data_IF_011446418899
#
_entry.id   IF_011446418899
#
_cell.length_a   1.000
_cell.length_b   1.000
_cell.length_c   1.000
_cell.angle_alpha   90.00
_cell.angle_beta   90.00
_cell.angle_gamma   90.00
#
_symmetry.space_group_name_H-M   'P 1'
#
loop_
_entity.id
_entity.type
_entity.pdbx_description
1 polymer ?
#
# COMPACT_ATOMS: atom_id res chain seq x y z
N UNK A 1 -13.00 26.08 -15.37
CA UNK A 1 -11.53 24.69 -14.83
C UNK A 1 -12.20 24.72 -13.67
N UNK A 2 -12.17 23.71 -13.19
CA UNK A 2 -12.44 22.77 -12.02
C UNK A 2 -11.20 23.68 -11.09
N UNK A 3 -11.00 24.35 -10.17
CA UNK A 3 -10.37 25.32 -8.69
C UNK A 3 -9.54 23.80 -8.13
N UNK A 4 -10.23 22.42 -8.08
CA UNK A 4 -10.31 21.31 -7.34
C UNK A 4 -9.05 20.33 -8.00
N UNK A 5 -8.26 19.92 -7.56
CA UNK A 5 -7.05 18.59 -8.20
C UNK A 5 -7.95 17.51 -8.33
N UNK A 6 -7.05 17.18 -10.15
CA UNK A 6 -7.47 15.74 -10.38
C UNK A 6 -6.85 15.04 -10.11
N UNK A 7 -7.41 13.44 -10.21
CA UNK A 7 -6.71 12.31 -10.23
C UNK A 7 -5.97 11.34 -11.41
N UNK A 8 -5.51 10.84 -11.62
CA UNK A 8 -4.99 10.73 -13.27
C UNK A 8 -4.65 9.38 -12.64
N UNK A 9 -4.89 7.74 -13.03
CA UNK A 9 -4.58 6.80 -12.91
C UNK A 9 -2.60 6.76 -12.87
N UNK A 10 -1.89 5.89 -11.96
CA UNK A 10 -0.55 5.93 -12.15
C UNK A 10 -0.64 4.30 -11.88
N UNK A 11 -0.94 3.78 -10.87
CA UNK A 11 -0.07 2.55 -10.45
C UNK A 11 -1.41 1.55 -10.07
N UNK A 12 -0.83 0.22 -10.46
CA UNK A 12 -1.73 -0.97 -9.65
C UNK A 12 -0.44 -1.48 -8.86
N UNK A 13 -0.97 -1.66 -7.38
CA UNK A 13 0.12 -2.24 -6.24
C UNK A 13 -0.23 -3.44 -5.71
N UNK A 14 0.15 -4.99 -5.96
CA UNK A 14 -0.09 -5.80 -4.92
C UNK A 14 0.91 -6.21 -4.18
N UNK A 15 0.90 -6.06 -2.88
CA UNK A 15 1.76 -6.87 -1.68
C UNK A 15 1.19 -7.94 -1.22
N UNK A 16 2.30 -9.03 -1.06
CA UNK A 16 2.01 -10.15 0.25
C UNK A 16 2.11 -10.01 1.25
N UNK A 17 1.02 -10.47 2.36
CA UNK A 17 1.20 -10.12 3.42
C UNK A 17 1.97 -11.17 4.19
N UNK A 18 3.03 -10.89 4.96
CA UNK A 18 3.57 -12.13 6.30
C UNK A 18 2.27 -12.07 7.33
N UNK A 19 2.54 -12.81 7.89
CA UNK A 19 1.94 -13.08 9.45
C UNK A 19 2.61 -12.07 10.27
N UNK A 20 1.14 -10.88 10.79
CA UNK A 20 1.96 -10.23 11.59
C UNK A 20 2.83 -10.38 12.92
N UNK A 21 3.49 -9.65 13.23
CA UNK A 21 4.37 -9.63 15.16
C UNK A 21 3.62 -8.39 15.54
N UNK A 22 2.94 -8.98 16.59
CA UNK A 22 1.99 -8.23 17.14
C UNK A 22 3.59 -7.37 18.48
N UNK A 23 3.67 -6.29 18.45
CA UNK A 23 4.44 -5.24 19.36
C UNK A 23 3.88 -4.64 20.06
N UNK A 24 2.77 -4.04 20.39
CA UNK A 24 1.92 -3.86 21.16
C UNK A 24 2.83 -2.04 21.63
N UNK A 25 1.88 -1.40 22.42
CA UNK A 25 2.60 0.13 23.13
C UNK A 25 2.05 -0.32 24.22
N UNK A 26 2.98 -0.26 25.65
CA UNK A 26 2.72 -0.09 27.08
C UNK A 26 2.14 0.94 27.26
N UNK A 27 2.65 2.21 26.91
CA UNK A 27 2.58 3.45 27.40
C UNK A 27 1.77 4.04 26.73
N UNK A 28 1.03 3.89 25.22
CA UNK A 28 0.56 4.68 24.60
C UNK A 28 -0.71 3.96 24.40
N UNK A 29 -1.34 2.98 24.59
CA UNK A 29 -2.31 2.04 24.67
C UNK A 29 -2.75 1.71 23.45
N UNK A 30 -2.29 1.60 22.48
CA UNK A 30 -2.78 1.40 21.69
C UNK A 30 -1.47 0.05 20.90
N UNK A 31 -2.15 -0.52 19.57
CA UNK A 31 -1.40 -2.06 19.12
C UNK A 31 -0.65 -1.92 18.17
N UNK A 32 0.90 -1.49 18.21
CA UNK A 32 1.70 -1.61 17.16
C UNK A 32 1.51 -3.01 16.64
N UNK A 33 1.29 -3.55 15.45
CA UNK A 33 2.29 -4.49 14.59
C UNK A 33 2.89 -4.04 13.70
N UNK A 34 3.70 -5.17 13.06
CA UNK A 34 4.21 -5.11 11.86
C UNK A 34 4.36 -5.99 11.42
N UNK A 35 3.61 -5.88 9.94
CA UNK A 35 3.21 -6.84 8.75
C UNK A 35 4.76 -6.79 7.94
N UNK A 36 5.65 -7.69 7.64
CA UNK A 36 6.70 -8.18 6.76
C UNK A 36 6.18 -8.68 5.80
N UNK A 37 6.59 -8.02 4.33
CA UNK A 37 6.28 -8.59 3.17
C UNK A 37 7.85 -8.47 2.14
N UNK A 38 7.88 -9.71 1.50
CA UNK A 38 8.69 -9.84 0.57
C UNK A 38 8.24 -10.43 -0.81
N UNK A 39 6.89 -10.41 -1.00
CA UNK A 39 6.54 -10.18 -2.28
C UNK A 39 5.58 -9.63 -2.52
N UNK A 40 5.60 -8.93 -3.95
CA UNK A 40 4.60 -8.05 -4.80
C UNK A 40 4.48 -7.40 -6.18
N UNK A 41 4.26 -7.15 -6.67
CA UNK A 41 4.28 -6.34 -7.75
C UNK A 41 3.73 -4.26 -7.70
N UNK A 42 4.53 -4.12 -8.68
CA UNK A 42 3.97 -2.29 -9.16
C UNK A 42 3.58 -2.85 -10.83
N UNK A 43 2.63 -2.41 -11.02
CA UNK A 43 2.48 -2.06 -12.86
C UNK A 43 1.96 -0.81 -12.88
N UNK A 44 2.14 -0.19 -13.72
CA UNK A 44 1.71 1.30 -14.30
C UNK A 44 0.30 0.78 -15.09
N UNK A 45 -0.46 2.42 -15.15
CA UNK A 45 -1.26 2.08 -15.55
C UNK A 45 -1.09 2.70 -16.45
N UNK A 46 -1.99 2.05 -18.04
CA UNK A 46 -1.68 2.34 -19.33
C UNK A 46 -1.14 3.60 -19.86
N UNK A 47 -0.35 3.97 -20.62
CA UNK A 47 0.02 5.94 -20.90
C UNK A 47 0.37 6.16 -19.58
N UNK A 48 0.92 5.75 -18.34
CA UNK A 48 1.61 6.82 -17.60
C UNK A 48 3.02 6.44 -17.58
N UNK A 49 3.91 7.87 -17.43
CA UNK A 49 5.35 8.09 -17.63
C UNK A 49 5.74 8.39 -16.64
N UNK A 50 7.08 8.31 -15.96
CA UNK A 50 7.79 7.06 -16.55
C UNK A 50 6.99 5.77 -15.91
N UNK A 51 7.21 4.72 -17.08
CA UNK A 51 6.52 3.65 -16.91
C UNK A 51 7.47 2.35 -15.74
N UNK A 52 6.54 2.22 -14.83
CA UNK A 52 7.23 1.39 -13.73
C UNK A 52 6.19 0.13 -13.45
N UNK A 53 7.77 -1.31 -13.38
CA UNK A 53 7.02 -2.42 -13.59
C UNK A 53 8.15 -2.75 -13.15
N UNK A 54 7.87 -3.25 -12.09
CA UNK A 54 8.62 -3.57 -10.67
C UNK A 54 7.95 -4.79 -9.90
N UNK A 55 8.85 -5.75 -9.28
CA UNK A 55 8.53 -6.35 -7.94
C UNK A 55 9.26 -5.65 -6.59
N UNK A 56 8.77 -6.01 -5.30
CA UNK A 56 9.50 -5.86 -4.27
C UNK A 56 10.65 -6.38 -4.12
N UNK A 57 11.74 -6.40 -3.87
CA UNK A 57 12.61 -6.63 -3.32
C UNK A 57 13.69 -6.65 -1.93
N UNK A 58 13.99 -7.30 -1.47
CA UNK A 58 14.39 -7.72 0.23
C UNK A 58 13.16 -7.88 0.88
N UNK A 59 12.78 -7.52 2.27
CA UNK A 59 12.17 -7.50 2.98
C UNK A 59 11.57 -5.95 3.39
N UNK A 60 10.14 -5.56 2.88
CA UNK A 60 9.93 -4.43 3.53
C UNK A 60 8.89 -4.76 4.91
N UNK A 61 8.43 -3.75 5.52
CA UNK A 61 7.07 -3.57 6.45
C UNK A 61 6.26 -2.73 6.35
N UNK A 62 4.58 -3.43 6.70
CA UNK A 62 4.08 -1.77 7.13
C UNK A 62 3.88 -1.85 8.61
N UNK A 63 4.41 -0.98 9.61
CA UNK A 63 4.53 -0.75 11.07
C UNK A 63 2.95 0.23 11.04
N UNK A 64 1.76 -0.70 11.24
CA UNK A 64 0.59 -0.59 11.64
C UNK A 64 -0.07 0.02 13.11
N UNK A 65 -0.55 0.60 13.41
CA UNK A 65 -1.18 1.47 15.10
C UNK A 65 -2.80 1.08 14.88
N UNK A 66 -3.45 0.42 15.56
CA UNK A 66 -4.43 0.20 15.56
C UNK A 66 -5.29 1.30 16.68
N UNK A 67 -6.15 1.78 16.22
CA UNK A 67 -6.57 2.95 16.88
C UNK A 67 -7.52 2.49 18.22
N UNK A 68 -7.61 2.67 20.02
CA UNK A 68 -7.78 2.22 20.58
C UNK A 68 -9.51 1.57 20.79
N UNK A 69 -10.35 2.59 19.73
CA UNK A 69 -11.77 1.97 19.33
C UNK A 69 -12.02 0.62 18.74
N UNK A 70 -11.12 0.22 18.28
CA UNK A 70 -10.85 -1.18 17.59
C UNK A 70 -11.41 -0.44 15.88
N UNK A 71 -11.77 0.57 15.45
CA UNK A 71 -12.43 1.22 13.92
C UNK A 71 -11.07 1.50 12.87
N UNK A 72 -9.89 1.67 13.30
CA UNK A 72 -9.18 2.12 12.03
C UNK A 72 -7.60 1.24 12.13
N UNK A 73 -6.86 1.55 11.37
CA UNK A 73 -5.55 1.20 11.52
C UNK A 73 -5.21 2.29 10.83
N UNK A 74 -3.59 2.29 11.52
CA UNK A 74 -2.62 3.99 11.19
C UNK A 74 -1.66 3.21 9.96
N UNK A 75 -1.54 3.08 8.55
CA UNK A 75 -0.21 2.70 7.86
C UNK A 75 0.72 3.46 8.18
N UNK A 76 2.02 2.93 7.88
CA UNK A 76 3.54 3.15 7.73
C UNK A 76 4.22 2.16 7.09
N UNK A 77 4.39 2.30 5.92
CA UNK A 77 4.38 1.37 5.16
C UNK A 77 6.00 1.81 4.37
N UNK A 78 7.32 0.85 4.81
CA UNK A 78 8.57 0.77 3.88
C UNK A 78 8.95 -0.27 2.92
N UNK A 79 9.33 -0.16 1.76
CA UNK A 79 9.83 -1.36 1.08
C UNK A 79 10.82 -0.61 -0.13
N UNK A 80 11.44 -1.71 -0.63
CA UNK A 80 12.02 -1.00 -1.99
C UNK A 80 11.41 -1.93 -2.97
N UNK A 81 11.32 -1.42 -4.29
CA UNK A 81 10.87 -2.13 -5.59
C UNK A 81 12.37 -2.00 -6.36
N UNK A 82 12.42 -3.20 -7.49
CA UNK A 82 12.96 -2.91 -8.41
C UNK A 82 12.40 -3.64 -9.90
N UNK A 83 12.94 -2.19 -10.76
CA UNK A 83 12.18 -2.49 -11.83
C UNK A 83 12.71 -3.23 -12.76
N UNK A 84 12.22 -3.52 -14.05
CA UNK A 84 12.84 -4.73 -15.17
C UNK A 84 14.27 -3.92 -15.40
N UNK A 85 14.55 -2.60 -15.43
CA UNK A 85 15.94 -2.34 -16.07
C UNK A 85 16.50 -1.74 -14.48
N UNK A 86 16.33 -2.56 -13.97
CA UNK A 86 17.24 -2.92 -12.45
C UNK A 86 17.23 -1.59 -11.97
N UNK A 87 16.23 -0.61 -12.20
CA UNK A 87 16.85 0.87 -10.92
C UNK A 87 15.88 0.11 -9.51
N UNK A 88 16.59 0.33 -8.30
CA UNK A 88 15.61 0.75 -7.31
C UNK A 88 15.40 1.61 -6.97
N UNK A 89 13.88 1.44 -6.57
CA UNK A 89 13.40 2.46 -5.80
C UNK A 89 12.54 2.24 -4.38
N UNK A 90 13.11 3.45 -3.92
CA UNK A 90 12.34 3.13 -1.86
C UNK A 90 11.04 3.93 -1.90
N UNK A 91 9.76 2.94 -1.89
CA UNK A 91 8.80 3.29 -1.61
C UNK A 91 7.93 3.52 0.06
N UNK A 92 7.99 4.32 0.20
CA UNK A 92 6.74 4.66 1.47
C UNK A 92 5.47 4.97 1.12
N UNK A 93 4.29 4.47 1.85
CA UNK A 93 3.04 4.93 2.17
C UNK A 93 2.94 5.23 3.58
N UNK A 94 2.17 6.18 3.92
CA UNK A 94 1.25 6.14 5.25
C UNK A 94 -0.23 6.59 4.67
N UNK A 95 -1.50 5.88 5.59
CA UNK A 95 -2.55 5.73 5.09
C UNK A 95 -3.25 5.25 6.28
N UNK A 96 -4.41 4.89 5.74
CA UNK A 96 -6.11 4.81 7.12
C UNK A 96 -6.61 3.41 6.71
N UNK A 97 -7.06 3.02 6.96
CA UNK A 97 -8.10 1.67 7.17
C UNK A 97 -9.13 2.09 7.84
N UNK A 98 -10.51 1.97 7.20
CA UNK A 98 -11.88 1.62 8.10
C UNK A 98 -11.89 0.32 8.16
N UNK A 99 -12.01 -0.28 9.47
CA UNK A 99 -11.98 -1.37 9.95
C UNK A 99 -13.63 -1.71 9.76
N UNK A 100 -14.24 -2.60 8.83
CA UNK A 100 -15.56 -3.09 8.56
C UNK A 100 -15.49 -4.35 9.17
N UNK A 101 -16.77 -5.44 8.45
CA UNK A 101 -16.86 -6.28 9.38
C UNK A 101 -15.65 -7.48 8.16
N UNK A 102 -16.11 -6.71 6.73
CA UNK A 102 -15.43 -7.20 6.08
C UNK A 102 -13.92 -7.12 5.96
N UNK A 103 -13.22 -6.24 6.35
CA UNK A 103 -11.84 -5.97 6.87
C UNK A 103 -11.41 -6.89 8.09
N UNK A 104 -11.84 -6.75 8.95
CA UNK A 104 -12.07 -8.03 10.03
C UNK A 104 -12.15 -9.18 9.27
N UNK A 105 -12.87 -9.56 8.66
CA UNK A 105 -12.89 -11.15 8.87
C UNK A 105 -12.21 -11.51 7.81
N UNK A 106 -11.38 -10.71 6.48
CA UNK A 106 -10.09 -11.13 6.16
C UNK A 106 -8.84 -11.15 7.00
N UNK A 107 -8.16 -9.86 7.19
CA UNK A 107 -7.57 -9.95 8.75
C UNK A 107 -7.24 -10.86 9.44
N UNK A 108 -8.51 -11.17 10.31
CA UNK A 108 -8.29 -12.47 11.21
C UNK A 108 -8.19 -13.84 10.79
N UNK A 109 -8.90 -13.88 9.76
CA UNK A 109 -8.93 -14.76 8.53
C UNK A 109 -9.72 -15.95 9.10
N UNK A 110 -11.26 -14.90 9.43
CA UNK A 110 -12.45 -15.44 9.31
C UNK A 110 -12.86 -16.27 8.03
N UNK A 111 -12.71 -14.92 6.88
CA UNK A 111 -12.70 -15.23 5.59
C UNK A 111 -11.47 -15.48 5.05
N UNK A 112 -11.74 -16.56 4.44
CA UNK A 112 -10.36 -17.21 3.78
C UNK A 112 -10.54 -17.24 2.14
N UNK A 113 -11.83 -16.62 1.96
CA UNK A 113 -11.39 -16.87 0.42
C UNK A 113 -12.78 -15.48 0.16
N UNK A 114 -12.57 -14.44 -0.88
CA UNK A 114 -12.67 -13.62 -1.44
C UNK A 114 -12.30 -12.00 -1.23
N UNK A 115 -12.76 -10.86 -1.43
CA UNK A 115 -12.33 -9.72 -1.07
C UNK A 115 -13.39 -8.86 -0.61
N UNK A 116 -12.55 -7.85 -0.31
CA UNK A 116 -13.14 -6.54 0.63
C UNK A 116 -13.26 -5.47 -0.39
N UNK A 117 -14.53 -4.63 -0.62
CA UNK A 117 -15.03 -3.76 -1.45
C UNK A 117 -13.39 -2.16 -1.52
N UNK A 118 -13.19 -1.48 -2.72
CA UNK A 118 -12.59 -0.39 -2.86
C UNK A 118 -12.81 0.42 -1.59
N UNK A 119 -12.36 1.39 -1.32
CA UNK A 119 -12.96 2.64 -0.49
C UNK A 119 -13.13 2.31 0.90
N UNK A 120 -12.33 1.31 1.66
CA UNK A 120 -12.05 1.45 3.82
C UNK A 120 -10.49 1.86 3.69
N UNK A 121 -9.37 1.78 2.30
CA UNK A 121 -8.16 1.72 2.54
C UNK A 121 -7.84 3.42 1.73
N UNK A 122 -7.23 4.19 2.28
CA UNK A 122 -6.49 5.31 1.33
C UNK A 122 -4.95 5.75 1.91
N UNK A 123 -4.56 5.64 1.04
CA UNK A 123 -2.96 6.25 1.44
C UNK A 123 -2.59 6.89 0.18
N UNK A 124 -1.12 7.66 1.09
CA UNK A 124 -0.26 8.47 0.78
C UNK A 124 0.55 8.15 -0.04
N UNK A 125 1.32 7.99 -1.02
CA UNK A 125 2.70 7.21 -1.17
C UNK A 125 3.44 8.28 -2.05
N UNK A 126 4.79 7.88 -1.57
CA UNK A 126 5.80 8.42 -1.58
C UNK A 126 7.06 7.31 -2.49
N UNK A 127 7.82 8.35 -3.71
CA UNK A 127 8.98 7.13 -3.90
C UNK A 127 10.44 8.14 -4.05
N UNK A 128 11.78 7.49 -3.84
CA UNK A 128 13.11 7.98 -3.71
C UNK A 128 13.41 7.02 -4.52
N UNK A 129 14.80 7.57 -5.33
CA UNK A 129 15.08 6.69 -6.07
C UNK A 129 16.80 7.37 -6.91
N UNK A 130 17.72 6.91 -6.97
CA UNK A 130 18.71 7.56 -7.31
C UNK A 130 19.49 7.45 -9.15
N UNK A 131 17.75 6.54 -9.39
CA UNK A 131 18.17 6.53 -10.90
C UNK A 131 17.43 7.89 -11.67
N UNK A 132 18.13 8.20 -12.53
CA UNK A 132 17.98 9.13 -13.56
C UNK A 132 16.33 9.33 -14.21
N UNK A 133 15.73 8.38 -15.31
CA UNK A 133 14.64 7.85 -15.57
C UNK A 133 13.36 7.94 -14.04
N UNK A 134 13.64 8.09 -13.36
CA UNK A 134 12.42 7.49 -12.30
C UNK A 134 12.20 8.85 -11.37
N UNK A 135 13.22 9.18 -11.47
CA UNK A 135 13.32 11.24 -10.32
C UNK A 135 12.44 11.88 -10.43
N UNK A 136 11.73 11.60 -11.39
CA UNK A 136 10.57 12.64 -11.58
C UNK A 136 9.17 12.27 -10.45
N UNK A 137 9.34 10.84 -9.75
CA UNK A 137 8.29 10.41 -9.00
C UNK A 137 8.50 10.88 -7.78
N UNK A 138 9.78 11.54 -7.85
CA UNK A 138 9.74 11.66 -6.11
C UNK A 138 8.71 13.48 -5.96
N UNK A 139 8.81 14.23 -7.29
CA UNK A 139 8.51 15.29 -7.26
C UNK A 139 6.51 15.54 -7.25
N UNK A 140 5.95 14.16 -7.59
CA UNK A 140 4.54 13.90 -7.58
C UNK A 140 4.09 13.71 -6.40
N UNK A 141 3.09 13.67 -6.13
CA UNK A 141 1.51 12.97 -4.87
C UNK A 141 1.00 11.98 -5.99
N UNK A 142 0.54 11.19 -5.14
CA UNK A 142 0.32 9.87 -5.42
C UNK A 142 -0.60 9.77 -3.96
N UNK A 143 -2.20 9.35 -4.59
CA UNK A 143 -3.02 8.62 -3.68
C UNK A 143 -3.48 7.67 -3.94
N UNK A 144 -3.76 6.70 -2.53
CA UNK A 144 -4.19 4.90 -3.83
C UNK A 144 -5.47 4.59 -2.87
N UNK A 145 -6.21 4.20 -3.19
CA UNK A 145 -7.38 3.41 -2.71
C UNK A 145 -6.75 1.92 -2.35
N UNK A 146 -7.09 1.17 -1.66
CA UNK A 146 -6.64 -0.06 -1.26
C UNK A 146 -8.42 -0.95 -1.19
N UNK A 147 -7.78 -2.82 -1.68
CA UNK A 147 -8.58 -3.43 -1.04
C UNK A 147 -7.79 -4.99 -0.11
N UNK A 148 -8.18 -5.90 0.46
CA UNK A 148 -7.54 -6.94 0.71
C UNK A 148 -8.43 -8.23 0.07
N UNK A 149 -7.54 -8.87 -0.45
CA UNK A 149 -7.83 -10.11 -0.93
C UNK A 149 -7.05 -11.90 -0.05
N UNK A 150 -8.52 -12.19 0.09
CA UNK A 150 -7.90 -13.67 0.74
C UNK A 150 -8.30 -14.07 -0.04
N UNK A 151 -7.52 -15.59 -0.48
CA UNK A 151 -7.30 -16.84 -1.43
C UNK A 151 -7.17 -18.18 -0.22
N UNK A 152 -8.06 -18.72 -0.48
CA UNK A 152 -7.43 -20.55 0.80
C UNK A 152 -6.38 -20.56 -0.27
N UNK A 153 -5.53 -20.89 1.13
CA UNK A 153 -4.03 -21.75 1.43
C UNK A 153 -3.06 -21.00 0.87
N UNK A 154 -3.25 -19.69 1.00
CA UNK A 154 -2.16 -17.99 0.11
C UNK A 154 -2.90 -17.31 1.48
N UNK A 155 -1.76 -16.50 0.94
CA UNK A 155 -1.06 -15.02 1.82
C UNK A 155 -2.33 -14.46 1.72
N UNK A 156 -2.76 -13.15 2.41
CA UNK A 156 -3.75 -12.23 2.05
C UNK A 156 -2.74 -11.30 1.20
N UNK A 157 -3.44 -10.45 0.36
CA UNK A 157 -2.99 -9.50 -0.22
C UNK A 157 -3.74 -8.70 -0.68
N UNK A 158 -2.92 -7.06 0.05
CA UNK A 158 -3.24 -6.17 -0.39
C UNK A 158 -3.44 -5.56 -1.82
N UNK A 159 -4.06 -4.95 -2.14
CA UNK A 159 -4.12 -4.29 -3.71
C UNK A 159 -4.22 -2.89 -3.53
N UNK A 160 -3.82 -2.01 -4.53
CA UNK A 160 -3.75 -0.51 -4.41
C UNK A 160 -3.74 0.04 -5.49
N UNK A 161 -5.15 0.79 -5.82
CA UNK A 161 -5.42 1.63 -7.32
C UNK A 161 -4.81 3.07 -6.69
N UNK A 162 -3.29 3.05 -8.13
CA UNK A 162 -3.22 4.72 -7.44
C UNK A 162 -3.03 5.44 -8.33
N UNK A 163 -3.39 6.76 -7.99
CA UNK A 163 -3.36 7.77 -9.25
C UNK A 163 -2.27 8.87 -8.60
N UNK A 164 -2.00 9.64 -9.49
CA UNK A 164 -1.10 10.52 -9.51
C UNK A 164 -2.37 12.25 -9.04
N UNK A 165 -2.05 13.06 -8.08
CA UNK A 165 -2.91 14.20 -8.02
C UNK A 165 -2.36 15.00 -9.33
N UNK A 166 -2.91 16.02 -9.78
CA UNK A 166 -2.61 16.49 -11.03
C UNK A 166 -3.78 17.63 -11.31
N UNK A 167 -3.26 19.10 -12.16
CA UNK A 167 -4.05 19.75 -12.04
C UNK A 167 -5.56 19.58 -13.10
N UNK A 168 -6.42 20.26 -12.62
CA UNK A 168 -7.88 19.68 -13.27
C UNK A 168 -8.33 20.32 -15.03
#
# INVERSE_FOLDING_TARGET
MSEFPSIQPAFTIKIELDAPLAVGSASRNNALQVIPFSNGTFESAPGFEPAVDANIVGTGNDYIHADPDGQHLRLNCHGVIKTNDEALIYVNYTGVVTLTDAEKGILTGATVDGSTPFGNSFTHITFETGHERYKDLENRVFVGKGRFVAQKGKKVVVEYRVGQVVHA
#
